data_IF_030127794542
#
_entry.id   IF_030127794542
#
_cell.length_a   1.000
_cell.length_b   1.000
_cell.length_c   1.000
_cell.angle_alpha   90.00
_cell.angle_beta   90.00
_cell.angle_gamma   90.00
#
_symmetry.space_group_name_H-M   'P 1'
#
loop_
_entity.id
_entity.type
_entity.pdbx_description
1 polymer ?
#
# COMPACT_ATOMS: atom_id res chain seq x y z
N UNK A 1 21.28 9.23 16.10
CA UNK A 1 20.14 8.73 15.13
C UNK A 1 20.61 7.29 15.02
N UNK A 2 20.36 6.64 15.73
CA UNK A 2 21.38 5.21 16.15
C UNK A 2 20.30 3.83 15.17
N UNK A 3 19.02 4.45 14.50
CA UNK A 3 18.61 3.46 13.63
C UNK A 3 18.77 3.55 12.66
N UNK A 4 18.37 4.70 12.14
CA UNK A 4 18.18 5.30 10.37
C UNK A 4 18.25 4.49 9.88
N UNK A 5 19.35 4.23 9.66
CA UNK A 5 19.94 2.73 8.90
C UNK A 5 19.61 1.47 8.90
N UNK A 6 19.19 1.28 9.59
CA UNK A 6 18.67 0.24 9.72
C UNK A 6 16.91 -0.15 9.67
N UNK A 7 16.40 1.10 9.60
CA UNK A 7 15.05 1.99 8.93
C UNK A 7 15.15 1.74 7.67
N UNK A 8 15.98 2.30 6.78
CA UNK A 8 16.01 2.65 5.33
C UNK A 8 16.40 1.09 4.68
N UNK A 9 17.41 0.16 4.96
CA UNK A 9 17.74 -0.92 4.85
C UNK A 9 16.84 -1.90 4.66
N UNK A 10 15.83 -2.18 5.57
CA UNK A 10 14.14 -2.90 6.08
C UNK A 10 13.32 -2.66 5.08
N UNK A 11 13.18 -1.12 4.99
CA UNK A 11 12.43 -0.30 3.97
C UNK A 11 12.74 -1.09 2.35
N UNK A 12 13.94 -0.48 2.32
CA UNK A 12 14.73 -1.17 1.00
C UNK A 12 14.16 -2.64 0.57
N UNK A 13 14.61 -3.15 1.49
CA UNK A 13 14.49 -5.08 1.45
C UNK A 13 12.68 -4.80 1.68
N UNK A 14 11.82 -4.66 2.04
CA UNK A 14 10.53 -4.71 1.70
C UNK A 14 10.11 -4.31 0.48
N UNK A 15 10.60 -2.52 0.30
CA UNK A 15 10.46 -2.45 -1.25
C UNK A 15 10.85 -3.38 -2.60
N UNK A 16 11.32 -3.69 -2.49
CA UNK A 16 12.35 -4.61 -3.36
C UNK A 16 11.40 -6.15 -3.18
N UNK A 17 11.00 -6.75 -2.49
CA UNK A 17 10.24 -8.23 -2.45
C UNK A 17 9.10 -7.67 -2.63
N UNK A 18 8.45 -6.29 -2.92
CA UNK A 18 6.98 -6.04 -3.31
C UNK A 18 7.21 -5.42 -4.64
N UNK A 19 8.79 -5.13 -5.52
CA UNK A 19 8.28 -5.06 -6.63
C UNK A 19 8.57 -6.59 -7.41
N UNK A 20 9.47 -6.92 -7.16
CA UNK A 20 9.74 -8.87 -7.54
C UNK A 20 8.33 -9.03 -7.39
N UNK A 21 7.34 -9.17 -6.17
CA UNK A 21 5.80 -9.64 -6.58
C UNK A 21 5.10 -9.45 -7.08
N UNK A 22 4.90 -7.96 -7.53
CA UNK A 22 4.52 -7.19 -8.72
C UNK A 22 4.67 -7.66 -9.74
N UNK A 23 6.40 -7.90 -10.00
CA UNK A 23 6.43 -7.54 -11.53
C UNK A 23 6.43 -9.64 -11.79
N UNK A 24 6.40 -10.43 -11.32
CA UNK A 24 6.59 -12.05 -11.39
C UNK A 24 5.25 -12.49 -11.05
N UNK A 25 4.80 -12.07 -9.83
CA UNK A 25 3.27 -12.70 -9.59
C UNK A 25 2.13 -11.64 -10.38
N UNK A 26 2.40 -10.61 -10.56
CA UNK A 26 0.63 -9.58 -10.88
C UNK A 26 0.76 -10.49 -12.93
N UNK A 27 1.51 -10.61 -13.41
CA UNK A 27 1.76 -11.13 -14.71
C UNK A 27 0.98 -12.46 -14.87
N UNK A 28 1.31 -13.32 -14.01
CA UNK A 28 1.06 -14.97 -13.63
C UNK A 28 -0.60 -14.94 -12.54
N UNK A 29 -1.34 -14.20 -12.39
CA UNK A 29 -2.79 -13.93 -11.73
C UNK A 29 -3.42 -13.74 -13.12
N UNK A 30 -4.14 -14.83 -13.82
CA UNK A 30 -5.08 -14.16 -14.73
C UNK A 30 -5.93 -13.60 -14.00
N UNK A 31 -6.25 -11.83 -14.33
CA UNK A 31 -7.02 -11.50 -13.61
C UNK A 31 -8.35 -11.37 -14.65
N UNK A 32 -9.41 -11.97 -14.67
CA UNK A 32 -10.57 -11.59 -15.61
C UNK A 32 -10.67 -10.26 -15.80
N UNK A 33 -10.74 -9.89 -16.81
CA UNK A 33 -11.68 -8.36 -16.80
C UNK A 33 -12.98 -8.46 -16.90
N UNK A 34 -13.52 -8.69 -15.30
CA UNK A 34 -14.90 -8.93 -14.84
C UNK A 34 -14.75 -7.20 -14.12
N UNK A 35 -16.02 -7.39 -14.50
CA UNK A 35 -16.62 -5.61 -14.01
C UNK A 35 -16.35 -5.34 -12.08
N UNK A 36 -16.48 -5.63 -11.55
CA UNK A 36 -15.64 -6.05 -10.15
C UNK A 36 -14.72 -6.01 -10.07
N UNK A 37 -13.58 -6.43 -10.37
CA UNK A 37 -11.94 -6.56 -10.37
C UNK A 37 -11.78 -5.06 -10.63
N UNK A 38 -12.02 -4.60 -12.11
CA UNK A 38 -12.01 -3.13 -12.72
C UNK A 38 -12.50 -2.26 -11.66
N UNK A 39 -13.90 -2.75 -11.02
CA UNK A 39 -14.55 -1.57 -9.80
C UNK A 39 -13.19 -1.52 -8.48
N UNK A 40 -12.89 -2.41 -8.52
CA UNK A 40 -12.03 -2.66 -6.92
C UNK A 40 -10.56 -2.20 -7.48
N UNK A 41 -10.19 -2.09 -8.94
CA UNK A 41 -9.12 -0.72 -9.07
C UNK A 41 -8.80 0.35 -9.27
N UNK A 42 -10.21 0.49 -9.27
CA UNK A 42 -10.50 2.29 -9.62
C UNK A 42 -11.11 2.95 -8.51
N UNK A 43 -11.61 1.94 -7.51
CA UNK A 43 -12.05 2.22 -6.26
C UNK A 43 -11.11 2.70 -5.06
N UNK A 44 -10.09 1.42 -5.62
CA UNK A 44 -9.05 1.25 -4.30
C UNK A 44 -8.07 2.38 -3.55
N UNK A 45 -7.93 3.28 -4.93
CA UNK A 45 -6.94 4.36 -4.43
C UNK A 45 -7.85 5.91 -3.98
N UNK A 46 -8.85 5.69 -3.55
CA UNK A 46 -10.55 6.55 -2.77
C UNK A 46 -10.16 6.04 -1.46
N UNK A 47 -10.22 4.55 -1.19
CA UNK A 47 -10.05 3.75 -0.18
C UNK A 47 -9.47 3.95 0.52
N UNK A 48 -8.44 3.99 -0.07
CA UNK A 48 -6.49 4.19 0.85
C UNK A 48 -6.57 5.52 1.35
N UNK A 49 -6.79 6.61 0.11
CA UNK A 49 -6.84 7.73 1.07
C UNK A 49 -7.88 8.26 2.06
N UNK A 50 -9.03 7.94 1.87
CA UNK A 50 -10.01 7.46 3.21
C UNK A 50 -9.92 7.54 4.33
N UNK A 51 -8.84 5.74 4.07
CA UNK A 51 -8.31 5.10 5.26
C UNK A 51 -7.39 6.35 6.27
N UNK A 52 -6.31 7.04 5.02
CA UNK A 52 -5.23 7.84 5.52
C UNK A 52 -5.99 8.50 6.48
N UNK A 53 -6.61 9.15 5.57
CA UNK A 53 -7.30 10.92 6.26
C UNK A 53 -8.34 10.64 7.47
N UNK A 54 -8.98 9.21 7.56
CA UNK A 54 -9.30 8.81 8.76
C UNK A 54 -8.70 8.60 9.78
N UNK A 55 -7.61 7.64 9.62
CA UNK A 55 -6.61 7.43 10.96
C UNK A 55 -6.27 8.96 11.03
N UNK A 56 -5.51 10.20 10.55
CA UNK A 56 -5.27 11.05 10.44
C UNK A 56 -6.07 12.09 11.71
N UNK A 57 -7.53 12.14 11.34
CA UNK A 57 -8.30 12.53 12.41
C UNK A 57 -8.41 11.91 13.64
N UNK A 58 -7.94 10.56 13.59
CA UNK A 58 -8.45 9.65 15.25
C UNK A 58 -7.05 10.67 15.41
N UNK A 59 -5.88 10.51 14.80
CA UNK A 59 -4.77 11.06 15.82
C UNK A 59 -4.25 12.56 16.14
N UNK A 60 -5.43 13.22 15.28
CA UNK A 60 -5.72 14.66 16.27
C UNK A 60 -6.56 15.28 16.88
N UNK A 61 -7.49 14.59 17.38
CA UNK A 61 -8.17 14.14 18.15
C UNK A 61 -7.49 13.34 19.58
N UNK A 62 -7.05 12.40 19.79
CA UNK A 62 -6.12 11.93 20.64
C UNK A 62 -5.23 13.16 21.25
N UNK A 63 -4.98 14.17 21.10
CA UNK A 63 -4.05 14.80 21.10
C UNK A 63 -4.60 16.24 21.97
N UNK A 64 -6.23 16.54 22.02
CA UNK A 64 -6.47 17.19 22.66
C UNK A 64 -7.58 16.64 23.98
#
# INVERSE_FOLDING_TARGET
MPNQLIFIAKLLVLSALLSAAIKYILPSVPLPATTTNALILVLSPTVIIAIALFWRFQTKTNLT
#
